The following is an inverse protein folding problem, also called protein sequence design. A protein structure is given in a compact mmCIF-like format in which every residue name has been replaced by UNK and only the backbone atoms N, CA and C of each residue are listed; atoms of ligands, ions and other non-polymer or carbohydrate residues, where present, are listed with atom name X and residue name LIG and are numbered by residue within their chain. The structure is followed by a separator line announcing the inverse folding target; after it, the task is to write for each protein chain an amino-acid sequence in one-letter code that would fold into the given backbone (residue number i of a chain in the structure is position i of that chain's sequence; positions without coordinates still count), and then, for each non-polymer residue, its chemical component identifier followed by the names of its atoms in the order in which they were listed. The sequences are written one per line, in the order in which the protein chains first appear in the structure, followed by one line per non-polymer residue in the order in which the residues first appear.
data_IF_264441263507
#
_entry.id   IF_264441263507
#
_cell.length_a   1.000
_cell.length_b   1.000
_cell.length_c   1.000
_cell.angle_alpha   90.00
_cell.angle_beta   90.00
_cell.angle_gamma   90.00
#
_symmetry.space_group_name_H-M   'P 1'
#
loop_
_entity.id
_entity.type
_entity.pdbx_description
1 polymer ?
#
# COMPACT_ATOMS: atom_id res chain seq x y z
N UNK A 1 24.87 17.51 -16.64
CA UNK A 1 25.52 16.09 -16.09
C UNK A 1 26.59 16.03 -16.42
N UNK A 2 26.65 15.65 -18.18
CA UNK A 2 27.65 14.83 -19.05
C UNK A 2 27.10 13.36 -19.25
N UNK A 3 28.77 12.61 -19.83
CA UNK A 3 28.61 11.37 -19.99
C UNK A 3 29.35 10.40 -18.70
N UNK A 4 29.87 11.20 -17.47
CA UNK A 4 30.09 10.38 -16.10
C UNK A 4 29.90 11.89 -14.93
N UNK A 5 28.98 12.78 -15.35
CA UNK A 5 28.88 13.82 -14.36
C UNK A 5 30.02 14.69 -14.26
N UNK A 6 30.71 15.15 -14.98
CA UNK A 6 31.65 15.86 -14.81
C UNK A 6 31.23 17.41 -15.66
N UNK A 7 30.16 16.88 -16.31
CA UNK A 7 29.76 18.18 -17.35
C UNK A 7 30.98 18.86 -18.32
N UNK A 8 31.96 18.09 -18.60
CA UNK A 8 33.17 17.93 -19.52
C UNK A 8 32.77 18.78 -20.78
N UNK A 9 31.94 18.49 -21.38
CA UNK A 9 30.82 18.18 -22.90
C UNK A 9 30.44 19.78 -22.71
N UNK A 10 29.77 20.44 -21.47
CA UNK A 10 29.61 21.91 -21.41
C UNK A 10 30.24 22.82 -21.46
N UNK A 11 31.16 22.39 -20.35
CA UNK A 11 32.59 22.83 -20.14
C UNK A 11 33.13 23.41 -21.60
N UNK A 12 33.72 22.81 -22.16
CA UNK A 12 33.89 22.87 -23.64
C UNK A 12 33.13 23.74 -24.65
N UNK A 13 31.22 23.79 -24.57
CA UNK A 13 30.66 24.52 -25.23
C UNK A 13 30.36 25.90 -24.79
N UNK A 14 30.86 25.96 -23.28
CA UNK A 14 30.82 27.67 -22.85
C UNK A 14 32.15 27.98 -22.01
N UNK A 15 32.99 27.25 -23.46
CA UNK A 15 34.50 27.83 -22.75
C UNK A 15 35.09 28.19 -21.63
N UNK A 16 34.86 27.27 -20.33
CA UNK A 16 35.41 26.91 -19.11
C UNK A 16 34.30 28.09 -18.15
N UNK A 17 33.24 28.58 -18.68
CA UNK A 17 32.54 29.27 -17.84
C UNK A 17 31.27 28.73 -17.11
N UNK A 18 31.32 28.07 -16.05
CA UNK A 18 30.94 27.28 -14.93
C UNK A 18 29.70 27.82 -14.21
N UNK A 19 29.07 29.47 -14.02
CA UNK A 19 28.54 30.01 -13.84
C UNK A 19 27.01 29.32 -15.11
N UNK A 20 27.72 29.56 -15.91
CA UNK A 20 26.20 29.69 -17.25
C UNK A 20 25.86 28.08 -17.01
N UNK A 21 26.39 27.29 -17.00
CA UNK A 21 26.29 25.60 -16.88
C UNK A 21 25.81 25.67 -15.81
N UNK A 22 25.76 26.42 -14.73
CA UNK A 22 24.92 25.92 -13.14
C UNK A 22 23.50 26.66 -13.57
N UNK A 23 23.58 28.14 -14.13
CA UNK A 23 22.20 28.78 -14.52
C UNK A 23 21.94 28.18 -15.29
N UNK A 24 22.23 26.88 -16.58
CA UNK A 24 21.57 26.64 -17.57
C UNK A 24 20.67 25.29 -16.65
N UNK A 25 21.74 24.87 -15.40
CA UNK A 25 21.06 23.21 -14.58
C UNK A 25 20.02 23.71 -13.91
N UNK A 26 20.15 24.92 -13.23
CA UNK A 26 18.83 25.45 -12.42
C UNK A 26 17.91 25.37 -13.51
N UNK A 27 17.81 26.84 -14.46
CA UNK A 27 17.28 26.82 -15.32
C UNK A 27 16.01 25.30 -15.78
N UNK A 28 17.12 24.05 -16.43
CA UNK A 28 16.42 23.11 -16.92
C UNK A 28 15.21 22.14 -15.64
N UNK A 29 15.89 22.54 -14.31
CA UNK A 29 14.92 21.84 -13.39
C UNK A 29 13.66 22.88 -12.91
N UNK A 30 13.84 24.12 -13.14
CA UNK A 30 12.48 25.16 -13.09
C UNK A 30 12.10 24.72 -14.16
N UNK A 31 12.23 24.61 -15.03
CA UNK A 31 11.39 24.22 -16.50
C UNK A 31 10.57 22.48 -16.94
N UNK A 32 11.03 21.74 -15.72
CA UNK A 32 11.02 20.19 -15.64
C UNK A 32 10.07 20.22 -13.85
N UNK A 33 10.02 21.68 -13.09
CA UNK A 33 8.97 21.76 -12.40
C UNK A 33 9.71 20.60 -11.19
N UNK A 34 11.21 20.92 -10.44
CA UNK A 34 11.67 20.53 -9.90
C UNK A 34 12.10 21.48 -8.69
N UNK A 35 11.69 21.57 -7.90
CA UNK A 35 11.59 22.48 -6.75
C UNK A 35 12.98 22.30 -6.43
N UNK A 36 12.90 21.10 -5.58
CA UNK A 36 14.75 20.57 -5.08
C UNK A 36 15.71 21.04 -5.84
N UNK A 37 15.74 21.25 -6.68
CA UNK A 37 16.92 22.15 -7.61
C UNK A 37 17.56 20.62 -8.40
N UNK A 38 18.66 21.10 -8.62
CA UNK A 38 19.84 19.74 -9.38
C UNK A 38 20.52 19.23 -7.96
N UNK A 39 20.78 17.72 -8.92
CA UNK A 39 21.78 17.74 -7.97
C UNK A 39 23.17 17.77 -8.25
N UNK A 40 23.92 18.39 -7.12
CA UNK A 40 25.64 18.21 -6.88
C UNK A 40 26.32 17.64 -7.46
N UNK A 41 26.13 16.44 -7.18
CA UNK A 41 26.68 15.09 -7.57
C UNK A 41 25.83 14.29 -8.38
N UNK A 42 25.96 13.68 -9.49
CA UNK A 42 25.87 12.59 -9.80
C UNK A 42 27.05 11.96 -11.37
N UNK A 43 26.78 10.84 -11.61
CA UNK A 43 27.46 10.42 -12.41
C UNK A 43 26.58 10.27 -14.09
N UNK A 44 26.70 9.48 -14.74
CA UNK A 44 26.21 8.86 -15.84
C UNK A 44 24.47 9.17 -15.82
N UNK A 45 23.98 9.50 -14.81
CA UNK A 45 22.71 8.61 -14.35
C UNK A 45 22.67 9.40 -12.46
N UNK A 46 21.48 9.93 -12.36
CA UNK A 46 20.35 9.97 -11.41
C UNK A 46 21.16 8.84 -10.54
N UNK A 47 21.53 8.82 -9.03
CA UNK A 47 21.57 7.37 -7.73
C UNK A 47 20.46 6.36 -8.45
N UNK A 48 20.94 5.13 -8.85
CA UNK A 48 19.52 4.38 -8.78
C UNK A 48 18.57 3.62 -7.05
N UNK A 49 19.47 4.41 -6.24
CA UNK A 49 19.33 4.71 -4.95
C UNK A 49 17.57 5.32 -4.59
N UNK A 50 17.06 5.92 -5.68
CA UNK A 50 16.04 6.74 -5.84
C UNK A 50 14.57 5.82 -5.89
N UNK A 51 15.25 4.99 -7.26
CA UNK A 51 14.11 4.03 -7.95
C UNK A 51 13.95 2.58 -6.24
N UNK A 52 15.01 2.40 -5.84
CA UNK A 52 14.99 1.64 -4.48
C UNK A 52 14.13 2.39 -3.43
N UNK A 53 14.55 3.44 -3.08
CA UNK A 53 13.40 4.63 -2.27
C UNK A 53 12.23 4.65 -2.49
N UNK A 54 11.93 4.92 -3.92
CA UNK A 54 10.28 4.73 -4.23
C UNK A 54 10.04 3.47 -4.13
N UNK A 55 10.46 2.68 -4.35
CA UNK A 55 9.55 0.90 -5.22
C UNK A 55 9.19 1.03 -3.36
N UNK A 56 10.33 0.81 -2.26
CA UNK A 56 9.85 0.87 -0.81
C UNK A 56 8.91 1.23 -0.31
N UNK A 57 8.51 2.77 -0.66
CA UNK A 57 7.20 3.39 -0.14
C UNK A 57 6.41 3.16 -0.82
N UNK A 58 6.03 2.36 -2.30
CA UNK A 58 4.88 2.20 -3.16
C UNK A 58 4.87 0.67 -2.37
N UNK A 59 5.51 -0.11 -1.74
CA UNK A 59 5.82 -1.55 -2.10
C UNK A 59 4.89 -1.78 -0.44
N UNK A 60 4.67 -1.01 0.32
CA UNK A 60 4.04 -0.55 1.61
C UNK A 60 2.90 -0.77 1.17
N UNK A 61 1.87 -0.08 0.43
CA UNK A 61 0.71 -0.18 -0.35
C UNK A 61 0.24 -1.74 -0.57
N UNK A 62 1.06 -2.66 -1.20
CA UNK A 62 1.14 -3.80 -1.49
C UNK A 62 0.29 -4.61 0.11
N UNK A 63 1.66 -4.61 0.92
CA UNK A 63 0.96 -5.40 2.47
C UNK A 63 0.02 -5.09 3.00
N UNK A 64 -0.48 -3.60 2.78
CA UNK A 64 -1.41 -2.84 3.69
C UNK A 64 -2.86 -3.51 2.65
N UNK A 65 -3.04 -3.61 1.49
CA UNK A 65 -3.69 -3.91 0.73
C UNK A 65 -4.67 -5.36 0.94
N UNK A 66 -3.28 -6.43 1.00
CA UNK A 66 -3.23 -7.67 1.34
C UNK A 66 -3.85 -7.92 2.73
N UNK A 67 -3.71 -6.70 3.47
CA UNK A 67 -4.16 -7.07 4.99
C UNK A 67 -5.54 -6.98 5.12
N UNK A 68 -6.01 -5.24 4.90
CA UNK A 68 -7.31 -5.13 4.25
C UNK A 68 -7.92 -6.18 3.76
N UNK A 69 -7.74 -6.53 2.66
CA UNK A 69 -8.63 -7.44 1.79
C UNK A 69 -8.78 -8.95 2.19
N UNK A 70 -7.16 -9.18 3.28
CA UNK A 70 -7.45 -10.31 3.68
C UNK A 70 -8.74 -10.20 4.76
N UNK A 71 -8.65 -9.26 5.28
CA UNK A 71 -9.98 -9.35 6.77
C UNK A 71 -11.50 -9.03 6.45
N UNK A 72 -11.69 -8.72 4.76
CA UNK A 72 -12.58 -8.59 4.20
C UNK A 72 -13.51 -9.80 3.88
N UNK A 73 -12.54 -10.51 3.14
CA UNK A 73 -12.40 -12.33 3.25
C UNK A 73 -12.96 -13.19 4.18
N UNK A 74 -12.32 -12.74 5.04
CA UNK A 74 -12.90 -13.43 6.84
C UNK A 74 -14.41 -13.13 6.53
N UNK A 75 -14.64 -11.52 6.95
CA UNK A 75 -15.93 -11.07 7.33
C UNK A 75 -16.86 -11.47 6.33
N UNK A 76 -16.47 -11.74 4.96
CA UNK A 76 -17.28 -12.30 4.02
C UNK A 76 -17.89 -13.62 4.19
N UNK A 77 -16.93 -14.46 4.54
CA UNK A 77 -16.97 -15.77 5.31
C UNK A 77 -18.20 -16.22 6.13
N UNK A 78 -17.96 -14.90 6.78
CA UNK A 78 -19.15 -14.84 8.32
C UNK A 78 -20.67 -14.34 7.75
N UNK A 79 -20.52 -13.69 6.58
CA UNK A 79 -21.66 -13.07 6.57
C UNK A 79 -21.91 -12.10 7.22
N UNK A 80 -20.70 -11.03 7.89
CA UNK A 80 -20.91 -9.72 8.47
C UNK A 80 -20.90 -8.52 7.69
N UNK A 81 -19.78 -8.60 6.31
CA UNK A 81 -19.87 -7.69 5.12
C UNK A 81 -19.39 -8.64 3.78
N UNK A 82 -20.07 -7.67 3.01
CA UNK A 82 -19.99 -8.25 1.61
C UNK A 82 -19.29 -7.00 0.92
N UNK A 83 -18.13 -7.22 -0.23
CA UNK A 83 -18.23 -6.07 -1.32
C UNK A 83 -18.90 -6.01 -2.03
N UNK A 84 -19.36 -4.79 -3.11
CA UNK A 84 -20.25 -4.40 -3.49
C UNK A 84 -20.86 -4.97 -4.79
N UNK A 85 -21.80 -5.34 -5.37
CA UNK A 85 -22.53 -6.26 -6.07
C UNK A 85 -22.79 -5.68 -7.34
N UNK A 86 -22.57 -5.80 -8.09
CA UNK A 86 -23.27 -4.71 -9.25
C UNK A 86 -24.77 -5.78 -9.38
N UNK A 87 -25.79 -5.01 -9.92
CA UNK A 87 -27.14 -5.52 -10.23
C UNK A 87 -26.91 -6.86 -10.98
N UNK A 88 -25.91 -6.43 -12.90
CA UNK A 88 -25.98 -7.34 -13.42
C UNK A 88 -24.35 -7.94 -13.40
N UNK A 89 -24.43 -8.19 -11.66
CA UNK A 89 -22.73 -8.98 -11.70
C UNK A 89 -23.33 -10.41 -11.41
N UNK A 90 -22.95 -11.88 -12.58
CA UNK A 90 -23.34 -13.25 -12.31
C UNK A 90 -22.08 -13.64 -11.26
N UNK A 91 -22.62 -14.08 -9.92
CA UNK A 91 -22.46 -14.38 -9.55
C UNK A 91 -21.92 -16.16 -9.54
N UNK A 92 -21.42 -17.07 -8.76
CA UNK A 92 -21.95 -18.37 -9.80
C UNK A 92 -23.15 -18.73 -10.70
N UNK A 93 -22.60 -19.18 -11.53
CA UNK A 93 -24.00 -19.29 -12.19
C UNK A 93 -25.10 -20.30 -12.31
N UNK A 94 -24.98 -21.21 -10.72
CA UNK A 94 -25.97 -22.08 -9.97
C UNK A 94 -26.32 -21.58 -8.83
N UNK A 95 -26.45 -21.05 -8.06
CA UNK A 95 -26.65 -20.29 -6.63
C UNK A 95 -26.79 -18.97 -6.25
N UNK A 96 -28.02 -18.76 -6.11
CA UNK A 96 -28.39 -16.79 -6.41
C UNK A 96 -27.76 -16.55 -4.99
N UNK A 97 -27.61 -17.18 -3.68
CA UNK A 97 -27.00 -16.74 -2.21
C UNK A 97 -25.45 -16.65 -2.34
N UNK A 98 -25.07 -17.64 -3.51
CA UNK A 98 -23.31 -17.18 -3.23
C UNK A 98 -22.68 -16.37 -3.70
N UNK A 99 -22.38 -15.45 -2.46
CA UNK A 99 -21.19 -14.02 -3.23
C UNK A 99 -19.69 -14.07 -2.99
N UNK A 100 -19.12 -13.98 -3.76
CA UNK A 100 -17.56 -14.39 -3.71
C UNK A 100 -16.88 -12.84 -3.78
N UNK A 101 -15.39 -12.97 -2.22
CA UNK A 101 -15.17 -11.24 -2.88
C UNK A 101 -14.20 -11.53 -3.91
N UNK A 102 -14.62 -11.72 -4.62
CA UNK A 102 -13.52 -11.57 -6.02
C UNK A 102 -12.53 -10.43 -6.38
N UNK A 103 -13.16 -8.99 -5.95
CA UNK A 103 -12.51 -7.53 -6.09
C UNK A 103 -11.58 -7.86 -4.77
N UNK A 104 -12.01 -7.93 -3.25
CA UNK A 104 -10.68 -8.20 -2.37
C UNK A 104 -9.70 -8.94 -3.04
N UNK A 105 -10.10 -10.50 -3.56
CA UNK A 105 -9.34 -11.39 -3.92
C UNK A 105 -8.05 -10.80 -4.76
N UNK A 106 -8.45 -10.60 -5.64
CA UNK A 106 -7.67 -9.47 -7.30
C UNK A 106 -6.86 -8.68 -6.87
N UNK A 107 -7.15 -7.34 -5.85
CA UNK A 107 -6.66 -6.88 -4.74
C UNK A 107 -5.27 -7.17 -4.09
N UNK A 108 -5.82 -8.39 -3.29
CA UNK A 108 -5.06 -9.32 -2.61
C UNK A 108 -3.65 -10.05 -3.41
N UNK A 109 -4.27 -10.05 -4.77
CA UNK A 109 -3.59 -10.91 -5.88
C UNK A 109 -2.15 -9.51 -6.30
N UNK A 110 -2.74 -8.75 -6.75
CA UNK A 110 -2.30 -7.38 -7.04
C UNK A 110 -1.39 -6.88 -5.98
N UNK A 111 -1.59 -6.79 -4.38
CA UNK A 111 -0.88 -6.53 -3.48
C UNK A 111 0.27 -7.59 -3.24
N UNK A 112 0.55 -8.27 -3.39
CA UNK A 112 1.41 -9.76 -3.50
C UNK A 112 2.23 -9.54 -4.39
N UNK A 113 2.02 -9.48 -5.65
CA UNK A 113 3.09 -8.85 -6.49
C UNK A 113 3.86 -7.78 -6.63
N UNK A 114 3.04 -6.43 -6.11
CA UNK A 114 3.74 -5.08 -5.40
C UNK A 114 4.84 -5.47 -4.58
N UNK A 115 4.73 -6.08 -3.60
CA UNK A 115 5.39 -6.51 -2.37
C UNK A 115 6.38 -6.88 -2.70
N UNK A 116 6.30 -8.04 -3.63
CA UNK A 116 7.82 -8.53 -4.30
C UNK A 116 8.28 -7.77 -5.27
N UNK A 117 8.23 -6.47 -5.63
CA UNK A 117 9.33 -5.63 -6.65
C UNK A 117 10.46 -4.93 -5.97
N UNK A 118 10.25 -4.58 -4.95
CA UNK A 118 11.52 -3.83 -3.86
C UNK A 118 13.06 -4.53 -4.59
N UNK A 119 13.17 -6.00 -4.55
CA UNK A 119 14.21 -7.00 -4.57
C UNK A 119 14.82 -6.38 -6.13
N UNK A 120 14.03 -6.16 -6.83
CA UNK A 120 15.01 -5.99 -8.06
C UNK A 120 15.47 -4.45 -8.32
N UNK A 121 14.60 -3.43 -7.50
CA UNK A 121 15.69 -2.50 -7.36
C UNK A 121 16.46 -2.23 -6.26
N UNK A 122 16.55 -3.28 -5.48
CA UNK A 122 17.53 -3.11 -4.49
C UNK A 122 19.22 -3.95 -5.01
N UNK A 123 19.00 -4.74 -5.87
CA UNK A 123 20.00 -5.48 -6.57
C UNK A 123 20.19 -4.84 -7.31
N UNK A 124 19.26 -3.56 -8.50
CA UNK A 124 19.66 -2.86 -9.57
C UNK A 124 20.46 -2.09 -9.26
N UNK A 125 20.38 -1.46 -7.78
CA UNK A 125 21.17 -0.37 -6.91
C UNK A 125 22.47 -1.16 -6.48
N UNK A 126 22.95 -2.05 -6.15
CA UNK A 126 23.85 -2.93 -5.60
C UNK A 126 24.93 -3.25 -6.54
N UNK A 127 24.20 -3.60 -8.18
CA UNK A 127 25.16 -3.87 -9.18
C UNK A 127 25.51 -2.72 -9.95
N UNK A 128 25.40 -1.68 -9.60
CA UNK A 128 26.37 -0.75 -10.10
C UNK A 128 27.32 -0.40 -10.03
N UNK A 129 28.18 -0.84 -11.52
CA UNK A 129 29.57 -0.03 -11.41
C UNK A 129 30.06 1.29 -11.69
N UNK A 130 30.37 1.65 -10.62
CA UNK A 130 31.49 3.08 -11.11
C UNK A 130 30.58 4.32 -11.59
N UNK A 131 30.90 4.87 -12.84
CA UNK A 131 29.90 5.89 -13.16
C UNK A 131 28.58 5.47 -13.44
N UNK A 132 28.04 4.21 -13.66
CA UNK A 132 26.75 3.19 -14.75
C UNK A 132 27.61 2.19 -15.39
N UNK A 133 26.46 1.12 -15.01
CA UNK A 133 26.30 0.13 -15.58
C UNK A 133 25.48 -0.10 -16.40
N UNK A 134 25.04 -0.94 -17.97
CA UNK A 134 23.40 -0.67 -18.56
C UNK A 134 22.70 -1.64 -18.29
N UNK A 135 22.75 -2.60 -17.58
CA UNK A 135 22.41 -3.93 -16.64
C UNK A 135 20.85 -3.21 -16.25
N UNK A 136 20.99 -1.73 -15.58
CA UNK A 136 19.60 -1.18 -15.21
C UNK A 136 18.73 -1.38 -15.80
N UNK A 137 18.81 -0.72 -17.42
CA UNK A 137 18.20 -0.36 -18.55
C UNK A 137 16.42 -1.32 -18.51
N UNK A 138 17.09 -2.50 -18.89
CA UNK A 138 16.07 -3.42 -19.24
C UNK A 138 15.19 -3.83 -18.27
N UNK A 139 15.48 -4.03 -16.91
CA UNK A 139 14.55 -3.94 -15.37
C UNK A 139 13.84 -2.65 -15.28
N UNK A 140 14.51 -2.05 -15.02
CA UNK A 140 13.71 -0.10 -14.98
C UNK A 140 12.54 0.01 -16.10
N UNK A 141 12.90 -0.73 -17.25
CA UNK A 141 11.30 -0.56 -18.25
C UNK A 141 10.35 -1.35 -18.10
N UNK A 142 10.40 -2.80 -16.90
CA UNK A 142 9.75 -3.43 -16.45
C UNK A 142 9.01 -2.80 -15.03
N UNK A 143 9.97 -2.89 -14.19
CA UNK A 143 9.74 -2.96 -12.81
C UNK A 143 9.37 -1.49 -12.39
N UNK A 144 9.31 -0.42 -13.33
CA UNK A 144 8.65 0.98 -12.67
C UNK A 144 7.48 1.47 -13.07
N UNK A 145 6.72 1.10 -14.60
CA UNK A 145 5.62 0.89 -14.93
C UNK A 145 5.14 -0.09 -14.39
N UNK A 146 5.27 -1.61 -13.83
CA UNK A 146 4.90 -2.11 -13.71
C UNK A 146 4.47 -1.86 -12.17
N UNK A 147 5.68 -1.63 -11.30
CA UNK A 147 5.35 -0.91 -9.62
C UNK A 147 3.89 0.48 -9.60
N UNK A 148 4.22 1.05 -10.79
CA UNK A 148 3.05 2.27 -10.71
C UNK A 148 1.10 1.58 -10.98
N UNK A 149 1.33 1.03 -12.30
CA UNK A 149 0.33 0.67 -12.40
C UNK A 149 -0.45 -0.41 -11.85
N UNK A 150 0.72 -1.58 -10.69
CA UNK A 150 0.12 -2.12 -9.61
C UNK A 150 -0.56 -1.50 -8.31
N UNK A 151 0.26 -0.16 -8.27
CA UNK A 151 -0.46 0.59 -7.18
C UNK A 151 -1.76 0.94 -8.02
N UNK A 152 -1.68 1.83 -9.18
CA UNK A 152 -3.04 2.11 -9.22
C UNK A 152 -4.26 1.33 -9.46
N UNK A 153 -4.15 -0.08 -9.88
CA UNK A 153 -5.18 -0.71 -10.08
C UNK A 153 -5.34 -0.99 -8.41
N UNK A 154 -4.86 -1.29 -7.40
CA UNK A 154 -5.14 -1.31 -6.19
C UNK A 154 -5.88 -0.55 -5.64
N UNK A 155 -5.43 1.15 -5.68
CA UNK A 155 -6.31 1.76 -5.38
C UNK A 155 -7.37 1.94 -5.58
N UNK A 156 -7.88 2.17 -6.88
CA UNK A 156 -8.75 2.04 -7.86
C UNK A 156 -9.82 0.69 -7.28
N UNK A 157 -9.22 -0.41 -7.10
CA UNK A 157 -9.80 -1.80 -6.53
C UNK A 157 -10.52 -1.79 -4.79
N UNK A 158 -9.60 -0.83 -4.14
CA UNK A 158 -9.88 -0.45 -2.97
C UNK A 158 -11.03 0.83 -2.89
N UNK A 159 -10.82 1.89 -3.44
CA UNK A 159 -11.63 2.98 -3.40
C UNK A 159 -13.01 2.13 -4.11
N UNK A 160 -13.29 1.28 -4.89
CA UNK A 160 -14.66 0.51 -5.47
C UNK A 160 -15.35 -0.33 -4.08
N UNK A 161 -14.28 -1.31 -3.45
CA UNK A 161 -14.58 -1.69 -2.37
C UNK A 161 -15.27 -1.13 -1.31
N UNK A 162 -14.74 0.18 -0.75
CA UNK A 162 -14.79 0.59 0.43
C UNK A 162 -15.67 1.60 0.47
N UNK A 163 -16.33 2.03 -0.42
CA UNK A 163 -17.48 2.92 -1.09
C UNK A 163 -18.53 2.37 -1.29
N UNK A 164 -18.76 1.04 -1.69
CA UNK A 164 -20.17 0.19 -1.60
C UNK A 164 -20.17 -0.98 -0.66
N UNK A 165 -18.99 -0.99 0.37
CA UNK A 165 -19.06 -2.03 1.56
C UNK A 165 -20.68 -2.33 2.14
N UNK A 166 -21.39 -3.06 2.16
CA UNK A 166 -22.79 -4.02 2.83
C UNK A 166 -22.43 -4.46 4.15
N UNK A 167 -22.88 -3.78 5.17
CA UNK A 167 -22.85 -4.18 6.33
C UNK A 167 -24.30 -4.80 6.45
N UNK A 168 -23.99 -6.23 7.69
CA UNK A 168 -25.24 -6.93 8.32
C UNK A 168 -25.15 -6.84 9.39
N UNK A 169 -26.02 -5.89 10.16
CA UNK A 169 -25.81 -5.54 11.48
C UNK A 169 -26.64 -6.88 12.14
N UNK A 170 -27.41 -7.34 11.67
CA UNK A 170 -28.38 -8.37 12.70
C UNK A 170 -27.15 -9.66 12.60
N UNK A 171 -26.29 -10.24 11.37
CA UNK A 171 -25.93 -11.30 11.81
C UNK A 171 -24.33 -10.69 12.56
N UNK A 172 -23.89 -9.62 12.60
CA UNK A 172 -22.83 -9.44 13.71
C UNK A 172 -23.82 -9.33 14.97
N UNK A 173 -24.87 -8.93 15.36
CA UNK A 173 -25.65 -9.13 16.41
C UNK A 173 -25.89 -10.03 17.12
N UNK A 174 -26.16 -11.14 15.72
CA UNK A 174 -26.57 -12.79 16.32
C UNK A 174 -25.31 -13.30 17.13
N UNK A 175 -23.52 -13.29 16.06
CA UNK A 175 -23.08 -13.90 16.99
C UNK A 175 -22.07 -13.11 17.84
N UNK A 176 -22.16 -11.76 17.84
CA UNK A 176 -22.07 -10.99 18.99
C UNK A 176 -22.72 -11.73 20.66
N UNK A 177 -23.96 -11.61 20.54
CA UNK A 177 -24.78 -12.65 21.61
C UNK A 177 -24.78 -13.87 21.57
N UNK A 178 -23.94 -14.73 20.79
CA UNK A 178 -23.89 -16.18 20.73
C UNK A 178 -22.07 -16.28 21.70
N UNK A 179 -21.58 -15.25 21.88
CA UNK A 179 -20.09 -14.74 22.03
C UNK A 179 -19.67 -13.85 23.44
N UNK A 180 -20.76 -13.39 23.34
CA UNK A 180 -21.04 -12.53 24.73
C UNK A 180 -21.20 -13.03 25.96
N UNK A 181 -21.98 -14.17 26.41
CA UNK A 181 -21.85 -14.58 27.81
C UNK A 181 -20.27 -15.50 28.13
N UNK A 182 -19.90 -15.60 27.15
CA UNK A 182 -18.59 -16.30 27.36
C UNK A 182 -17.75 -14.70 27.49
N UNK A 183 -17.40 -13.93 26.83
CA UNK A 183 -16.91 -12.74 27.52
C UNK A 183 -17.19 -11.85 28.63
N UNK A 184 -18.63 -11.88 28.73
CA UNK A 184 -19.43 -11.45 30.37
C UNK A 184 -19.07 -11.77 31.39
N UNK A 185 -18.03 -13.16 31.18
CA UNK A 185 -18.03 -13.49 32.50
C UNK A 185 -16.75 -12.98 33.45
N UNK A 186 -16.05 -12.05 33.05
CA UNK A 186 -15.28 -11.35 33.82
C UNK A 186 -15.51 -10.24 35.09
N UNK A 187 -14.27 -9.47 35.38
CA UNK A 187 -14.92 -8.41 36.23
C UNK A 187 -15.94 -7.85 36.82
N UNK A 188 -16.45 -7.27 35.59
CA UNK A 188 -17.66 -6.62 35.47
C UNK A 188 -19.20 -7.52 35.98
N UNK A 189 -19.53 -8.83 35.24
CA UNK A 189 -20.28 -9.36 36.16
C UNK A 189 -20.12 -9.96 37.43
N UNK A 190 -19.10 -10.22 37.72
CA UNK A 190 -18.84 -10.97 39.15
C UNK A 190 -18.95 -9.84 40.01
N UNK A 191 -18.29 -8.71 40.22
CA UNK A 191 -18.84 -7.44 40.86
C UNK A 191 -19.74 -7.24 40.73
N UNK A 192 -21.00 -7.17 40.01
CA UNK A 192 -22.39 -6.88 39.66
C UNK A 192 -23.36 -8.05 40.53
N UNK A 193 -22.31 -9.40 40.40
CA UNK A 193 -23.32 -10.61 41.03
C UNK A 193 -23.05 -9.96 43.12
N UNK A 194 -21.33 -9.70 43.14
CA UNK A 194 -21.14 -9.57 44.52
C UNK A 194 -21.61 -8.47 45.17
N UNK A 195 -21.82 -7.37 44.46
CA UNK A 195 -23.01 -5.98 44.60
C UNK A 195 -24.04 -6.50 44.81
N UNK A 196 -25.15 -6.86 43.61
CA UNK A 196 -26.38 -7.80 44.25
C UNK A 196 -26.29 -8.55 45.49
N UNK A 197 -24.90 -9.78 45.83
CA UNK A 197 -25.55 -10.14 46.96
C UNK A 197 -25.08 -9.53 48.07
N UNK A 198 -24.19 -8.56 47.81
CA UNK A 198 -24.30 -7.76 49.11
C UNK A 198 -25.50 -6.44 49.69
N UNK A 199 -26.04 -6.13 48.31
CA UNK A 199 -26.98 -5.81 48.52
C UNK A 199 -28.00 -6.88 49.43
N UNK A 200 -28.64 -7.55 48.54
CA UNK A 200 -29.45 -8.04 49.42
C UNK A 200 -29.22 -8.84 50.67
N UNK A 201 -27.82 -9.19 51.20
CA UNK A 201 -27.88 -9.63 51.97
C UNK A 201 -27.53 -9.02 53.21
N UNK A 202 -26.70 -7.66 53.45
CA UNK A 202 -26.39 -6.82 54.13
C UNK A 202 -27.28 -5.65 54.74
N UNK A 203 -28.41 -5.52 53.81
CA UNK A 203 -29.43 -4.43 54.34
C UNK A 203 -30.59 -5.53 55.69
N UNK A 204 -29.83 -6.88 55.75
CA UNK A 204 -30.69 -7.22 56.53
C UNK A 204 -30.05 -7.51 57.53
N UNK A 205 -28.75 -6.89 57.83
CA UNK A 205 -27.78 -7.20 59.03
C UNK A 205 -27.05 -5.27 59.67
N UNK A 206 -28.02 -4.16 59.42
CA UNK A 206 -28.44 -3.06 59.97
C UNK A 206 -29.59 -2.61 60.36
#
# INVERSE_FOLDING_TARGET
MGTTGTQASFMEVYHGDGEKIDKLNERLCELAGFETGVYDISVQTYSRKVDLDVSNAIAGLGATAMHITNDLRHLATQKEIEEPFEKDQIGSSAMAYKRNPMRSERICSLGRKLRSLPVNFADTFADQWFERTLDDSAIRRIDIPEMFLLADAILLGLDNVTSGLVVYPKRIHARVMDELPFMATGPPLIFSMISRYVSVHLELAI
#
